data_IF_008903167024
#
_entry.id   IF_008903167024
#
_cell.length_a   1.000
_cell.length_b   1.000
_cell.length_c   1.000
_cell.angle_alpha   90.00
_cell.angle_beta   90.00
_cell.angle_gamma   90.00
#
_symmetry.space_group_name_H-M   'P 1'
#
loop_
_entity.id
_entity.type
_entity.pdbx_description
1 polymer ?
#
# COMPACT_ATOMS: atom_id res chain seq x y z
N UNK A 1 -25.94 -4.43 15.74
CA UNK A 1 -24.77 -3.68 16.40
C UNK A 1 -23.95 -3.05 15.48
N UNK A 2 -24.48 -1.67 14.97
CA UNK A 2 -22.96 -1.55 14.08
C UNK A 2 -21.77 -0.71 14.27
N UNK A 3 -20.91 -1.58 14.30
CA UNK A 3 -18.95 -0.77 14.64
C UNK A 3 -19.14 0.69 13.55
N UNK A 4 -19.63 1.65 14.12
CA UNK A 4 -19.13 3.05 13.96
C UNK A 4 -17.84 3.28 14.02
N UNK A 5 -16.92 3.40 12.87
CA UNK A 5 -15.31 3.36 12.83
C UNK A 5 -14.87 4.96 13.01
N UNK A 6 -14.70 4.67 14.89
CA UNK A 6 -14.26 6.27 14.80
C UNK A 6 -13.75 7.03 13.94
N UNK A 7 -13.84 8.52 13.92
CA UNK A 7 -14.09 9.42 13.44
C UNK A 7 -12.87 9.38 13.92
N UNK A 8 -11.42 9.71 13.79
CA UNK A 8 -10.08 10.18 14.79
C UNK A 8 -9.81 11.75 14.39
N UNK A 9 -10.71 12.31 15.66
CA UNK A 9 -11.06 13.66 15.42
C UNK A 9 -9.35 14.50 16.16
N UNK A 10 -8.52 14.22 16.34
CA UNK A 10 -7.02 14.50 16.70
C UNK A 10 -6.24 15.32 15.59
N UNK A 11 -6.55 15.54 14.51
CA UNK A 11 -5.44 16.52 13.75
C UNK A 11 -6.36 17.94 12.77
N UNK A 12 -6.69 18.24 13.71
CA UNK A 12 -7.36 19.89 13.05
C UNK A 12 -6.24 20.62 12.96
N UNK A 13 -5.11 20.63 12.19
CA UNK A 13 -4.01 21.88 11.87
C UNK A 13 -3.13 21.09 10.91
N UNK A 14 -3.41 20.13 10.34
CA UNK A 14 -2.39 19.28 9.17
C UNK A 14 -3.66 19.37 8.05
N UNK A 15 -3.25 19.91 7.07
CA UNK A 15 -3.81 19.45 5.73
C UNK A 15 -3.45 18.05 5.29
N UNK A 16 -3.69 16.91 5.48
CA UNK A 16 -3.72 15.85 4.56
C UNK A 16 -4.24 16.48 2.92
N UNK A 17 -3.02 16.04 2.33
CA UNK A 17 -3.68 16.13 0.81
C UNK A 17 -4.52 15.27 0.27
N UNK A 18 -6.10 15.38 0.07
CA UNK A 18 -6.79 14.80 -0.62
C UNK A 18 -7.27 15.43 -1.90
N UNK A 19 -7.11 14.49 -3.24
CA UNK A 19 -7.41 14.89 -4.40
C UNK A 19 -7.64 13.48 -5.32
N UNK A 20 -8.78 13.59 -6.19
CA UNK A 20 -8.75 12.22 -7.47
C UNK A 20 -8.02 12.76 -8.12
N UNK A 21 -7.60 13.99 -8.50
CA UNK A 21 -6.91 14.39 -9.59
C UNK A 21 -5.21 14.82 -9.55
N UNK A 22 -4.48 14.45 -10.30
CA UNK A 22 -3.39 14.77 -10.73
C UNK A 22 -2.97 16.11 -9.91
N UNK A 23 -2.03 16.49 -8.67
CA UNK A 23 -1.86 17.98 -8.42
C UNK A 23 -0.52 18.23 -8.58
N UNK A 24 -0.28 19.18 -9.43
CA UNK A 24 0.92 20.06 -9.35
C UNK A 24 1.88 20.29 -7.71
N UNK A 25 2.42 19.90 -7.48
CA UNK A 25 2.97 20.36 -6.06
C UNK A 25 4.26 21.70 -6.19
N UNK A 26 3.49 22.59 -5.85
CA UNK A 26 5.14 23.44 -5.47
C UNK A 26 6.01 23.01 -5.26
N UNK A 27 7.28 23.58 -4.97
CA UNK A 27 9.01 23.45 -4.81
C UNK A 27 8.28 23.44 -2.88
N UNK A 28 8.45 22.81 -2.40
CA UNK A 28 8.14 22.42 -0.81
C UNK A 28 9.38 22.19 0.07
N UNK A 29 9.25 23.05 1.16
CA UNK A 29 10.43 22.82 2.14
C UNK A 29 9.62 21.44 3.39
N UNK A 30 10.50 20.56 3.04
CA UNK A 30 10.12 19.39 3.70
C UNK A 30 11.37 19.32 4.41
N UNK A 31 11.36 18.97 6.02
CA UNK A 31 12.47 18.50 6.93
C UNK A 31 12.69 16.91 6.79
N UNK A 32 13.90 15.98 6.70
CA UNK A 32 14.11 14.65 6.79
C UNK A 32 13.62 13.97 7.75
N UNK A 33 13.22 14.95 8.92
CA UNK A 33 12.55 14.16 10.53
C UNK A 33 11.01 14.04 10.29
N UNK A 34 10.84 14.82 9.08
CA UNK A 34 9.05 14.75 8.91
C UNK A 34 8.46 13.54 7.90
N UNK A 35 10.16 12.87 7.80
CA UNK A 35 9.71 11.59 7.10
C UNK A 35 9.23 10.27 7.41
N UNK A 36 8.60 9.78 7.15
CA UNK A 36 8.04 8.43 8.14
C UNK A 36 7.59 6.87 6.80
N UNK A 37 8.67 6.34 7.27
CA UNK A 37 8.92 5.32 6.32
C UNK A 37 7.85 3.79 7.17
N UNK A 38 6.72 3.61 5.96
CA UNK A 38 6.63 1.90 6.31
C UNK A 38 7.54 0.68 6.52
N UNK A 39 8.40 0.60 5.98
CA UNK A 39 9.75 0.04 5.71
C UNK A 39 10.81 0.75 5.69
N UNK A 40 11.93 0.19 6.75
CA UNK A 40 13.05 0.85 6.53
C UNK A 40 13.90 0.79 5.36
N UNK A 41 13.73 -0.43 4.70
CA UNK A 41 14.58 -0.53 3.66
C UNK A 41 14.54 0.93 2.68
N UNK A 42 13.43 1.92 2.24
CA UNK A 42 13.53 2.86 1.84
C UNK A 42 14.11 4.04 2.10
N UNK A 43 14.72 4.11 3.23
CA UNK A 43 15.39 4.88 3.66
C UNK A 43 16.44 5.34 2.73
N UNK A 44 17.35 4.58 2.11
CA UNK A 44 18.42 4.49 0.76
C UNK A 44 17.65 6.21 -0.13
N UNK A 45 16.13 5.67 -0.41
CA UNK A 45 15.83 6.52 -1.46
C UNK A 45 15.33 7.67 -0.76
N UNK A 46 15.06 8.03 0.32
CA UNK A 46 14.40 8.95 0.88
C UNK A 46 15.34 10.52 0.52
N UNK A 47 16.40 10.54 0.24
CA UNK A 47 17.21 12.11 -0.22
C UNK A 47 16.34 12.19 -1.46
N UNK A 48 15.91 10.78 -3.18
CA UNK A 48 15.80 11.46 -4.06
C UNK A 48 14.30 12.02 -3.91
N UNK A 49 13.36 11.37 -3.12
CA UNK A 49 12.17 12.17 -2.90
C UNK A 49 11.84 13.39 -2.69
N UNK A 50 12.87 13.60 -1.13
CA UNK A 50 13.23 14.78 -0.85
C UNK A 50 13.63 15.91 -2.06
N UNK A 51 14.74 15.61 -2.60
CA UNK A 51 14.60 15.89 -3.95
C UNK A 51 13.62 16.45 -5.05
N UNK A 52 13.27 15.73 -5.20
CA UNK A 52 11.58 15.95 -6.00
C UNK A 52 10.88 17.53 -5.58
N UNK A 53 10.63 16.86 -4.11
CA UNK A 53 9.46 17.55 -3.02
C UNK A 53 9.84 18.75 -3.26
N UNK A 54 11.17 19.21 -3.41
CA UNK A 54 11.94 20.72 -2.94
C UNK A 54 11.90 21.35 -4.26
N UNK A 55 12.06 20.60 -5.12
CA UNK A 55 11.75 21.04 -6.54
C UNK A 55 10.57 21.52 -7.07
N UNK A 56 9.51 20.46 -6.92
CA UNK A 56 8.15 20.69 -7.22
C UNK A 56 7.77 19.81 -8.54
N UNK A 57 7.26 18.96 -7.94
CA UNK A 57 6.42 17.61 -8.73
C UNK A 57 5.36 17.78 -8.75
N UNK A 58 5.03 16.48 -10.03
CA UNK A 58 3.39 16.11 -9.77
C UNK A 58 3.30 14.98 -8.77
N UNK A 59 2.45 14.98 -8.32
CA UNK A 59 1.67 13.81 -7.63
C UNK A 59 0.37 13.93 -7.99
N UNK A 60 0.76 12.25 -8.65
CA UNK A 60 -0.45 11.28 -9.22
C UNK A 60 -1.31 10.79 -8.36
N UNK A 61 -2.29 10.86 -7.89
CA UNK A 61 -3.22 10.12 -6.54
C UNK A 61 -2.94 8.72 -7.20
N UNK A 62 -3.50 7.65 -6.39
CA UNK A 62 -3.50 6.14 -6.32
C UNK A 62 -4.83 6.19 -6.44
N UNK A 63 -5.52 5.51 -7.39
CA UNK A 63 -6.64 4.85 -7.93
C UNK A 63 -7.35 3.21 -6.79
N UNK A 64 -6.00 2.75 -7.08
CA UNK A 64 -6.73 1.57 -6.04
C UNK A 64 -6.71 1.66 -5.02
N UNK A 65 -6.11 2.74 -4.17
CA UNK A 65 -5.86 2.98 -2.63
C UNK A 65 -7.42 3.32 -2.55
N UNK A 66 -9.08 3.87 -2.78
CA UNK A 66 -9.36 4.62 -3.07
C UNK A 66 -9.68 5.56 -1.63
N UNK A 67 -8.54 6.19 -1.30
CA UNK A 67 -8.53 6.99 0.16
C UNK A 67 -8.25 8.61 -0.18
N UNK A 68 -8.20 8.67 -1.62
CA UNK A 68 -8.13 10.39 -1.93
C UNK A 68 -6.79 10.71 -1.40
N UNK A 69 -6.17 10.02 -0.36
CA UNK A 69 -4.85 10.37 -0.19
C UNK A 69 -3.46 10.01 -0.25
N UNK A 70 -3.65 9.20 -1.12
CA UNK A 70 -2.18 8.45 -1.51
C UNK A 70 -1.91 9.03 -2.76
N UNK A 71 -1.06 9.50 -3.13
CA UNK A 71 -0.43 9.99 -4.15
C UNK A 71 1.30 9.46 -4.51
N UNK A 72 1.22 8.96 -6.07
CA UNK A 72 2.80 8.99 -6.26
C UNK A 72 3.27 9.99 -7.14
N UNK A 73 5.05 9.83 -6.33
CA UNK A 73 5.93 10.97 -7.04
C UNK A 73 6.73 9.95 -7.61
N UNK A 74 7.04 10.59 -8.92
CA UNK A 74 8.17 10.02 -9.73
C UNK A 74 9.40 10.71 -9.49
N UNK A 75 10.58 9.88 -8.89
CA UNK A 75 11.57 10.67 -8.63
C UNK A 75 12.26 9.82 -10.13
N UNK A 76 13.71 10.30 -10.54
CA UNK A 76 14.12 9.77 -11.16
C UNK A 76 14.62 8.68 -11.28
N UNK A 77 14.84 7.81 -10.32
CA UNK A 77 15.07 6.38 -10.92
C UNK A 77 14.03 5.00 -10.02
N UNK A 78 12.78 6.05 -9.16
CA UNK A 78 12.07 5.72 -8.64
C UNK A 78 10.40 6.26 -8.71
N UNK A 79 9.10 5.22 -8.32
CA UNK A 79 8.44 6.11 -8.36
C UNK A 79 7.73 5.60 -6.95
N UNK A 80 7.67 6.64 -6.16
CA UNK A 80 7.00 6.86 -4.71
C UNK A 80 5.29 7.10 -4.42
N UNK A 81 5.40 5.83 -3.48
CA UNK A 81 3.82 5.95 -2.88
C UNK A 81 3.89 6.86 -1.63
N UNK A 82 3.27 7.83 -1.46
CA UNK A 82 3.52 8.93 -0.30
C UNK A 82 1.93 9.49 -0.27
N UNK A 83 2.03 9.29 1.25
CA UNK A 83 0.75 10.58 1.87
C UNK A 83 1.59 11.65 1.95
N UNK A 84 1.00 12.70 2.07
CA UNK A 84 1.55 14.34 1.97
C UNK A 84 0.97 14.88 3.39
N UNK A 85 1.71 15.11 4.47
CA UNK A 85 0.42 16.54 5.36
C UNK A 85 1.15 18.14 5.33
N UNK A 86 0.65 18.54 4.73
CA UNK A 86 0.74 19.86 4.47
C UNK A 86 0.93 21.34 5.52
N UNK A 87 1.71 21.77 5.74
CA UNK A 87 1.21 22.98 7.40
C UNK A 87 0.51 24.00 6.75
N UNK A 88 0.26 24.52 5.50
CA UNK A 88 -0.35 25.46 4.98
C UNK A 88 -1.13 25.53 3.75
N UNK A 89 -2.35 25.50 3.10
CA UNK A 89 -2.72 25.20 2.17
C UNK A 89 -2.25 25.43 0.74
N UNK A 90 -1.25 26.47 0.63
CA UNK A 90 -0.34 27.09 -0.50
C UNK A 90 0.70 25.59 -0.78
N UNK A 91 0.70 24.60 -0.17
CA UNK A 91 1.18 23.16 -0.78
C UNK A 91 2.64 23.37 -0.69
N UNK A 92 3.30 24.48 0.11
CA UNK A 92 4.87 25.01 0.12
C UNK A 92 5.56 24.59 1.40
N UNK A 93 4.80 24.02 2.47
CA UNK A 93 5.63 23.17 3.24
C UNK A 93 4.71 21.74 4.00
N UNK A 94 5.49 20.90 3.68
CA UNK A 94 5.22 19.85 4.16
C UNK A 94 5.92 19.68 5.64
N UNK A 95 4.95 19.22 6.46
CA UNK A 95 5.04 19.07 7.55
C UNK A 95 5.35 17.42 8.00
N UNK A 96 4.52 16.66 7.50
CA UNK A 96 4.62 15.22 7.42
C UNK A 96 4.66 14.29 6.06
N UNK A 97 5.63 13.60 5.42
CA UNK A 97 5.91 12.94 4.73
C UNK A 97 5.65 11.09 4.95
N UNK A 98 4.74 10.59 4.64
CA UNK A 98 4.27 8.83 4.88
C UNK A 98 4.71 8.41 3.53
N UNK A 99 5.98 7.86 3.10
CA UNK A 99 5.84 6.54 2.46
C UNK A 99 5.52 5.38 2.58
N UNK A 100 4.64 4.93 1.52
CA UNK A 100 3.98 3.63 1.79
C UNK A 100 4.90 2.78 1.00
N UNK A 101 5.05 2.88 -0.23
CA UNK A 101 5.73 1.93 -1.09
C UNK A 101 6.61 2.89 -1.66
N UNK A 102 7.79 1.96 -2.75
CA UNK A 102 8.92 2.72 -3.65
C UNK A 102 9.33 1.58 -4.66
N UNK A 103 8.54 2.03 -5.75
CA UNK A 103 8.79 1.12 -6.95
C UNK A 103 9.59 1.43 -8.08
N UNK A 104 10.61 0.45 -8.45
CA UNK A 104 11.30 0.93 -9.48
C UNK A 104 10.66 1.66 -10.34
N UNK A 105 11.36 3.15 -11.21
CA UNK A 105 10.79 3.38 -11.71
C UNK A 105 10.09 3.24 -13.01
N UNK A 106 8.83 3.59 -13.02
CA UNK A 106 7.29 3.13 -13.98
C UNK A 106 6.87 4.63 -14.67
N UNK A 107 8.12 5.40 -15.32
CA UNK A 107 7.66 6.75 -15.89
C UNK A 107 7.29 5.57 -17.15
N UNK A 108 6.11 6.39 -17.65
CA UNK A 108 5.04 6.15 -18.68
C UNK A 108 3.92 4.47 -18.65
N UNK A 109 3.68 4.28 -17.21
CA UNK A 109 2.54 3.45 -16.90
C UNK A 109 2.00 4.44 -16.03
N UNK A 110 0.96 4.23 -17.07
CA UNK A 110 -0.79 4.62 -17.22
C UNK A 110 -1.48 3.73 -15.99
N UNK A 111 -1.30 3.79 -14.78
CA UNK A 111 -2.43 3.07 -14.13
C UNK A 111 -3.72 2.83 -14.18
N UNK A 112 -4.68 2.47 -15.56
CA UNK A 112 -5.76 2.46 -16.19
C UNK A 112 -6.75 1.87 -14.78
N UNK A 113 -7.69 2.31 -14.11
CA UNK A 113 -8.35 1.16 -12.96
C UNK A 113 -9.37 1.11 -14.17
N UNK A 114 -10.07 0.04 -14.51
CA UNK A 114 -11.29 -0.05 -14.98
C UNK A 114 -12.75 0.03 -14.32
N UNK A 115 -13.10 1.10 -13.84
CA UNK A 115 -13.90 1.12 -12.74
C UNK A 115 -15.31 -0.36 -12.66
N UNK A 116 -14.96 -0.66 -11.38
CA UNK A 116 -15.85 -2.24 -11.14
C UNK A 116 -17.33 -1.81 -11.18
N UNK A 117 -18.22 -1.08 -11.95
CA UNK A 117 -19.34 -0.54 -11.63
C UNK A 117 -19.80 -0.92 -12.82
N UNK A 118 -20.30 -2.16 -13.38
CA UNK A 118 -21.11 -2.37 -14.10
C UNK A 118 -20.86 -4.51 -13.91
N UNK A 119 -21.70 -4.55 -12.96
CA UNK A 119 -22.21 -6.31 -12.77
C UNK A 119 -23.60 -6.02 -13.36
N UNK A 120 -23.57 -6.08 -15.06
CA UNK A 120 -24.58 -6.16 -15.46
C UNK A 120 -25.79 -7.20 -14.60
N UNK A 121 -26.71 -7.29 -13.90
CA UNK A 121 -27.44 -7.99 -13.23
C UNK A 121 -28.40 -8.53 -14.61
N UNK A 122 -28.09 -9.91 -15.38
CA UNK A 122 -28.63 -11.16 -15.39
C UNK A 122 -27.40 -12.03 -16.19
N UNK A 123 -28.12 -13.57 -15.56
CA UNK A 123 -28.83 -14.28 -16.83
C UNK A 123 -29.12 -15.55 -15.60
N UNK A 124 -30.43 -16.26 -15.39
CA UNK A 124 -30.69 -17.49 -14.89
C UNK A 124 -30.03 -18.47 -15.13
N UNK A 125 -29.30 -19.31 -14.99
CA UNK A 125 -29.59 -20.63 -15.38
C UNK A 125 -29.74 -21.35 -14.36
N UNK A 126 -31.15 -21.83 -13.98
CA UNK A 126 -31.57 -23.04 -13.98
C UNK A 126 -31.19 -24.66 -14.29
N UNK A 127 -31.09 -25.82 -14.22
CA UNK A 127 -30.86 -27.10 -14.67
C UNK A 127 -29.20 -27.10 -14.06
N UNK A 128 -29.45 -28.13 -13.51
CA UNK A 128 -29.84 -29.57 -14.30
C UNK A 128 -29.43 -30.60 -12.45
N UNK A 129 -30.21 -31.54 -12.05
CA UNK A 129 -30.28 -32.38 -11.22
C UNK A 129 -29.25 -33.88 -11.80
N UNK A 130 -27.64 -33.55 -10.97
CA UNK A 130 -27.25 -35.15 -10.67
C UNK A 130 -26.90 -35.50 -9.42
N UNK A 131 -27.23 -36.82 -9.32
CA UNK A 131 -27.61 -37.97 -8.00
C UNK A 131 -26.44 -38.02 -7.99
N UNK A 132 -25.59 -38.52 -7.12
CA UNK A 132 -24.29 -39.45 -7.00
C UNK A 132 -24.33 -40.12 -5.74
N UNK A 133 -24.89 -40.82 -5.34
CA UNK A 133 -25.16 -42.48 -4.36
C UNK A 133 -23.80 -43.22 -4.87
N UNK A 134 -22.68 -43.36 -4.62
CA UNK A 134 -22.08 -44.20 -4.80
C UNK A 134 -20.80 -44.50 -3.45
N UNK A 135 -20.96 -44.80 -2.54
CA UNK A 135 -19.33 -44.88 -1.78
C UNK A 135 -18.17 -45.76 -1.91
N UNK A 136 -17.31 -45.85 -1.56
CA UNK A 136 -16.17 -46.80 -1.73
C UNK A 136 -15.22 -46.73 -0.53
N UNK A 137 -14.90 -47.19 0.25
CA UNK A 137 -13.56 -46.95 1.73
C UNK A 137 -12.99 -46.48 0.95
N UNK A 138 -11.75 -45.94 1.90
CA UNK A 138 -10.76 -46.07 2.13
C UNK A 138 -10.28 -45.44 3.49
N UNK A 139 -9.42 -47.11 3.59
CA UNK A 139 -9.39 -47.54 5.18
C UNK A 139 -7.59 -46.61 5.29
N UNK A 140 -7.62 -46.86 6.87
CA UNK A 140 -6.55 -45.44 7.41
C UNK A 140 -5.32 -46.12 6.76
N UNK A 141 -3.93 -44.63 7.28
CA UNK A 141 -2.67 -44.92 7.42
C UNK A 141 -2.80 -43.89 9.16
N UNK A 142 -2.73 -44.61 9.60
CA UNK A 142 -1.95 -44.37 11.33
C UNK A 142 -0.36 -44.31 10.92
N UNK A 143 0.19 -43.12 11.52
CA UNK A 143 1.67 -43.09 10.95
C UNK A 143 1.92 -41.64 12.04
N UNK A 144 1.24 -41.61 13.45
CA UNK A 144 1.95 -40.94 14.48
C UNK A 144 3.67 -41.26 14.83
N UNK A 145 4.45 -40.69 14.23
CA UNK A 145 5.80 -40.72 14.70
C UNK A 145 6.25 -40.08 15.53
N UNK A 146 5.71 -40.31 16.42
CA UNK A 146 6.06 -39.49 18.08
C UNK A 146 7.81 -40.11 17.89
N UNK A 147 9.05 -38.48 18.17
CA UNK A 147 9.80 -38.69 19.19
C UNK A 147 11.15 -39.42 18.91
N UNK A 148 12.43 -38.93 18.90
CA UNK A 148 13.44 -38.59 19.79
C UNK A 148 14.60 -38.91 18.97
N UNK A 149 15.86 -38.21 18.74
CA UNK A 149 16.35 -37.59 19.88
C UNK A 149 17.58 -36.51 19.57
N UNK A 150 17.93 -36.01 20.18
CA UNK A 150 19.74 -35.67 19.96
C UNK A 150 20.33 -35.16 18.71
N UNK A 151 21.30 -33.76 18.56
CA UNK A 151 22.22 -33.72 18.25
C UNK A 151 23.00 -32.33 18.87
N UNK A 152 23.37 -32.06 19.51
CA UNK A 152 23.64 -30.22 20.48
C UNK A 152 24.77 -30.07 19.38
N UNK A 153 24.39 -28.30 19.42
CA UNK A 153 25.35 -27.49 18.46
C UNK A 153 26.90 -27.53 18.75
N UNK A 154 27.49 -28.13 18.21
CA UNK A 154 29.35 -27.65 18.31
C UNK A 154 29.58 -26.35 18.01
N UNK A 155 30.34 -25.64 19.75
CA UNK A 155 30.94 -24.54 19.53
C UNK A 155 31.97 -24.42 18.88
N UNK A 156 32.40 -22.91 18.17
CA UNK A 156 33.65 -22.63 17.69
C UNK A 156 34.64 -22.29 19.03
N UNK A 157 35.87 -23.02 18.77
CA UNK A 157 36.92 -22.48 19.11
C UNK A 157 38.20 -22.11 18.10
N UNK A 158 38.34 -20.71 18.32
CA UNK A 158 39.84 -19.88 17.96
C UNK A 158 40.68 -20.20 16.28
#
# INVERSE_FOLDING_TARGET
MAIVKKRNEQTESRLLLESDEPVELPPAEVDESAVVLQFEQFRQYVPELLEELRDGTEATPVPVMMDGSTFVVHGDTRSFWVKLWHASPELTRIERVQIISCLPSTRGVHILVDDPEEYDEADDLDDDDEDYEAGDDIAGYDDDDEDEDDEAPAAPRA
#
